data_IF_303287811550
#
_entry.id   IF_303287811550
#
_cell.length_a   1.000
_cell.length_b   1.000
_cell.length_c   1.000
_cell.angle_alpha   90.00
_cell.angle_beta   90.00
_cell.angle_gamma   90.00
#
_symmetry.space_group_name_H-M   'P 1'
#
loop_
_entity.id
_entity.type
_entity.pdbx_description
1 polymer ?
#
# COMPACT_ATOMS: atom_id res chain seq x y z
N UNK A 1 -6.93 -5.82 -6.73
CA UNK A 1 -6.57 -6.38 -5.47
C UNK A 1 -7.22 -7.59 -5.62
N UNK A 2 -6.00 -8.37 -4.25
CA UNK A 2 -6.32 -9.84 -3.87
C UNK A 2 -7.66 -9.73 -3.11
N UNK A 3 -8.01 -11.16 -2.85
CA UNK A 3 -9.42 -10.89 -2.21
C UNK A 3 -9.10 -11.04 -0.95
N UNK A 4 -10.31 -10.32 0.12
CA UNK A 4 -9.91 -10.14 1.01
C UNK A 4 -9.87 -11.47 1.95
N UNK A 5 -9.69 -12.96 1.71
CA UNK A 5 -9.32 -14.12 2.32
C UNK A 5 -8.06 -14.11 2.13
N UNK A 6 -7.48 -13.99 0.92
CA UNK A 6 -6.33 -14.09 0.26
C UNK A 6 -5.08 -13.11 1.50
N UNK A 7 -5.72 -11.96 1.46
CA UNK A 7 -5.15 -11.00 2.36
C UNK A 7 -5.21 -11.83 4.00
N UNK A 8 -6.29 -12.02 4.54
CA UNK A 8 -6.72 -11.79 6.22
C UNK A 8 -5.73 -13.31 6.14
N UNK A 9 -5.24 -14.20 5.15
CA UNK A 9 -4.57 -15.29 4.94
C UNK A 9 -3.20 -15.48 5.38
N UNK A 10 -2.84 -14.15 4.93
CA UNK A 10 -1.29 -13.57 4.56
C UNK A 10 -0.78 -13.30 6.41
N UNK A 11 0.16 -14.32 5.85
CA UNK A 11 1.53 -13.98 7.97
C UNK A 11 2.12 -12.76 7.67
N UNK A 12 2.30 -12.09 6.46
CA UNK A 12 3.22 -10.92 6.79
C UNK A 12 2.59 -9.52 7.20
N UNK A 13 1.17 -10.22 7.28
CA UNK A 13 0.31 -8.74 7.70
C UNK A 13 -0.12 -9.27 9.44
N UNK A 14 -0.77 -8.24 10.76
CA UNK A 14 -1.18 -8.41 11.55
C UNK A 14 -2.17 -7.61 11.30
N UNK A 15 -3.63 -8.09 11.25
CA UNK A 15 -4.91 -7.36 11.25
C UNK A 15 -4.94 -6.25 12.58
N UNK A 16 -5.60 -5.11 12.68
CA UNK A 16 -5.69 -4.30 14.05
C UNK A 16 -7.13 -4.59 13.63
N UNK A 17 -7.65 -3.84 12.55
CA UNK A 17 -8.98 -3.23 12.56
C UNK A 17 -9.64 -4.17 11.02
N UNK A 18 -10.61 -4.13 10.90
CA UNK A 18 -11.34 -3.92 9.59
C UNK A 18 -12.61 -3.90 9.61
N UNK A 19 -13.14 -3.26 8.53
CA UNK A 19 -14.12 -2.76 8.13
C UNK A 19 -14.82 -3.31 7.04
N UNK A 20 -16.12 -2.26 6.59
CA UNK A 20 -16.72 -2.68 5.18
C UNK A 20 -15.78 -2.11 3.71
N UNK A 21 -15.26 -1.45 3.93
CA UNK A 21 -14.30 -0.47 2.75
C UNK A 21 -12.65 -0.75 2.86
N UNK A 22 -12.41 -1.07 4.00
CA UNK A 22 -10.76 -0.89 4.11
C UNK A 22 -10.57 -1.84 5.90
N UNK A 23 -9.23 -1.83 5.95
CA UNK A 23 -8.54 -2.81 6.73
C UNK A 23 -7.74 -1.78 7.27
N UNK A 24 -6.93 -1.95 8.79
CA UNK A 24 -5.64 -1.72 9.15
C UNK A 24 -4.82 -2.49 9.71
N UNK A 25 -3.57 -2.87 9.48
CA UNK A 25 -2.84 -3.86 9.69
C UNK A 25 -1.47 -3.33 10.00
N UNK A 26 -0.68 -4.01 10.77
CA UNK A 26 1.08 -3.90 10.84
C UNK A 26 1.51 -4.82 9.72
N UNK A 27 2.43 -4.35 9.35
CA UNK A 27 3.83 -5.85 8.68
C UNK A 27 4.25 -6.41 9.97
N UNK A 28 4.18 -7.24 9.75
CA UNK A 28 5.12 -8.18 10.56
C UNK A 28 6.69 -8.70 9.93
N UNK A 29 7.65 -8.72 10.90
CA UNK A 29 9.25 -9.39 10.23
C UNK A 29 9.96 -9.03 11.76
N UNK A 30 10.99 -9.95 11.55
CA UNK A 30 11.79 -10.07 12.59
C UNK A 30 12.61 -8.77 12.92
N UNK A 31 13.15 -7.49 11.57
CA UNK A 31 13.55 -6.04 11.82
C UNK A 31 12.34 -5.76 12.00
N UNK A 32 11.42 -5.76 12.27
CA UNK A 32 10.23 -4.64 12.63
C UNK A 32 10.34 -4.84 14.42
N UNK A 33 10.56 -3.87 15.20
CA UNK A 33 10.38 -4.22 16.86
C UNK A 33 8.79 -4.25 17.26
N UNK A 34 7.90 -4.92 18.34
CA UNK A 34 6.74 -4.74 18.31
C UNK A 34 6.60 -4.02 19.70
N UNK A 35 6.05 -3.16 19.66
CA UNK A 35 4.71 -2.76 18.64
C UNK A 35 5.21 -1.89 17.91
N UNK A 36 4.95 -1.88 16.38
CA UNK A 36 4.54 -1.02 15.06
C UNK A 36 5.63 -0.26 15.04
N UNK A 37 6.53 -0.41 13.64
CA UNK A 37 7.51 0.36 12.80
C UNK A 37 6.35 0.68 11.86
N UNK A 38 5.80 0.24 11.49
CA UNK A 38 5.25 0.22 9.86
C UNK A 38 3.78 -0.26 9.82
N UNK A 39 2.66 0.87 9.82
CA UNK A 39 1.77 1.18 9.70
C UNK A 39 0.98 1.16 8.97
N UNK A 40 0.27 0.36 8.37
CA UNK A 40 -0.67 -0.18 6.64
C UNK A 40 -2.09 -0.07 6.87
N UNK A 41 -2.86 1.28 5.89
CA UNK A 41 -4.13 1.04 5.92
C UNK A 41 -4.27 0.71 4.66
N UNK A 42 -5.30 -0.40 4.41
CA UNK A 42 -5.85 -0.73 2.92
C UNK A 42 -6.98 -0.34 2.87
N UNK A 43 -7.42 0.69 1.60
CA UNK A 43 -8.85 0.52 1.10
C UNK A 43 -9.56 0.32 -0.43
N UNK A 44 -10.57 0.00 -0.70
CA UNK A 44 -11.68 -0.27 -1.63
C UNK A 44 -12.62 0.18 -2.26
N UNK A 45 -12.87 1.19 -1.51
CA UNK A 45 -13.56 2.08 -1.78
C UNK A 45 -13.43 3.58 -3.11
N UNK A 46 -14.70 4.09 -3.37
CA UNK A 46 -14.70 5.13 -3.95
C UNK A 46 -14.26 5.33 -5.21
N UNK A 47 -13.93 3.58 -5.80
CA UNK A 47 -13.39 3.62 -7.06
C UNK A 47 -12.19 3.26 -7.45
N UNK A 48 -11.28 3.25 -6.09
CA UNK A 48 -9.96 2.85 -6.21
C UNK A 48 -9.72 1.58 -5.30
N UNK A 49 -8.32 1.60 -5.49
CA UNK A 49 -7.77 0.18 -4.66
C UNK A 49 -6.55 1.08 -4.24
N UNK A 50 -6.60 1.00 -2.63
CA UNK A 50 -5.34 2.09 -1.95
C UNK A 50 -4.94 1.00 -0.79
N UNK A 51 -3.64 1.61 -0.85
CA UNK A 51 -2.90 0.80 0.33
C UNK A 51 -2.05 2.12 0.71
N UNK A 52 -2.17 3.10 1.97
CA UNK A 52 -1.01 3.50 2.60
C UNK A 52 0.18 3.11 3.33
N UNK A 53 1.04 3.67 3.44
CA UNK A 53 2.52 2.65 4.86
C UNK A 53 2.92 3.87 5.11
N UNK A 54 3.03 3.89 6.77
CA UNK A 54 4.12 5.05 7.52
C UNK A 54 4.57 3.96 8.05
N UNK A 55 5.62 5.24 8.65
CA UNK A 55 6.40 4.55 9.88
C UNK A 55 6.55 6.06 10.78
N UNK A 56 7.15 5.87 11.73
CA UNK A 56 7.31 6.96 13.03
C UNK A 56 8.32 8.17 12.26
N UNK A 57 9.57 7.45 11.47
CA UNK A 57 10.78 8.15 11.92
C UNK A 57 11.60 7.86 10.36
N UNK A 58 11.13 7.22 9.12
CA UNK A 58 11.79 7.19 8.31
C UNK A 58 10.61 7.19 7.23
N UNK A 59 10.68 7.31 6.00
CA UNK A 59 10.05 6.66 4.99
C UNK A 59 9.85 5.26 4.95
N UNK A 60 9.33 4.70 4.04
CA UNK A 60 8.93 3.04 3.84
C UNK A 60 10.30 3.01 2.66
N UNK A 61 10.93 1.78 2.96
CA UNK A 61 12.18 1.67 1.66
C UNK A 61 11.48 0.55 0.65
N UNK A 62 11.92 1.16 -0.29
CA UNK A 62 11.44 0.59 -1.65
C UNK A 62 10.98 -1.08 -1.50
N UNK A 63 12.05 -1.90 -1.04
CA UNK A 63 11.71 -3.16 -0.40
C UNK A 63 10.45 -3.18 0.30
N UNK A 64 10.27 -2.71 0.94
CA UNK A 64 9.05 -2.55 2.20
C UNK A 64 7.57 -2.44 1.32
N UNK A 65 7.79 -1.04 0.27
CA UNK A 65 7.30 -0.82 -0.84
C UNK A 65 6.53 -2.13 -1.79
N UNK A 66 7.54 -2.82 -2.72
CA UNK A 66 7.68 -3.74 -3.27
C UNK A 66 6.33 -5.05 -2.21
N UNK A 67 7.07 -5.41 -1.28
CA UNK A 67 6.67 -6.42 -0.39
C UNK A 67 5.00 -5.99 -0.10
N UNK A 68 4.31 -5.04 0.08
CA UNK A 68 3.53 -4.36 0.15
C UNK A 68 2.40 -4.60 -1.45
N UNK A 69 3.09 -3.99 -1.93
CA UNK A 69 2.35 -4.48 -2.97
C UNK A 69 2.17 -6.03 -3.58
N UNK A 70 3.02 -6.52 -3.15
CA UNK A 70 2.99 -8.35 -3.16
C UNK A 70 1.69 -8.99 -2.11
N UNK A 71 1.46 -8.45 -0.84
CA UNK A 71 0.68 -8.94 -0.42
C UNK A 71 -0.97 -8.48 -0.25
N UNK A 72 -1.42 -7.01 -1.26
CA UNK A 72 -2.50 -6.95 -1.44
C UNK A 72 -2.92 -6.48 -2.85
N UNK A 73 -1.88 -6.68 -3.90
CA UNK A 73 -2.15 -7.10 -5.15
C UNK A 73 -1.36 -8.58 -6.18
N UNK A 74 -1.66 -8.89 -6.82
CA UNK A 74 -1.21 -9.80 -7.89
C UNK A 74 -0.38 -9.39 -8.41
N UNK A 75 0.80 -10.33 -9.00
CA UNK A 75 2.10 -10.04 -9.67
C UNK A 75 1.80 -9.08 -11.16
N UNK A 76 0.99 -9.19 -11.90
CA UNK A 76 0.60 -8.44 -12.76
C UNK A 76 -0.05 -7.30 -12.52
N UNK A 77 -1.03 -6.59 -11.34
CA UNK A 77 -1.23 -5.96 -11.31
C UNK A 77 -0.54 -4.49 -11.00
N UNK A 78 -0.98 -3.62 -11.59
CA UNK A 78 0.11 -2.14 -12.10
C UNK A 78 -0.80 -1.60 -11.11
N UNK A 79 0.37 -0.70 -9.86
CA UNK A 79 -0.24 0.32 -9.40
C UNK A 79 0.71 1.37 -9.20
N UNK A 80 0.54 2.74 -9.02
CA UNK A 80 1.15 3.92 -9.09
C UNK A 80 1.16 4.76 -7.78
N UNK A 81 2.18 5.34 -7.72
CA UNK A 81 2.44 6.73 -7.28
C UNK A 81 2.33 8.30 -7.28
N UNK A 82 1.14 8.54 -6.77
CA UNK A 82 1.08 9.90 -7.51
C UNK A 82 2.75 10.77 -7.12
N UNK A 83 2.32 11.73 -7.51
CA UNK A 83 3.46 13.38 -7.20
C UNK A 83 2.39 14.36 -7.72
N UNK A 84 1.17 14.42 -7.00
CA UNK A 84 0.01 15.16 -7.51
C UNK A 84 1.08 16.95 -7.49
N UNK A 85 0.20 17.94 -8.21
CA UNK A 85 0.47 19.21 -7.93
C UNK A 85 0.78 19.79 -6.85
N UNK A 86 1.66 20.86 -6.86
CA UNK A 86 1.84 21.32 -5.31
C UNK A 86 0.88 21.70 -4.76
N UNK A 87 -0.57 22.53 -4.93
CA UNK A 87 -1.53 22.45 -4.74
C UNK A 87 -2.59 21.81 -4.22
N UNK A 88 -2.40 20.56 -5.03
CA UNK A 88 -3.34 19.58 -4.06
C UNK A 88 -2.62 18.58 -3.22
N UNK A 89 -1.29 18.76 -3.12
CA UNK A 89 -0.46 18.28 -2.61
C UNK A 89 -0.66 18.13 -0.55
N UNK A 90 -1.58 17.20 -0.44
CA UNK A 90 -2.10 16.94 1.76
C UNK A 90 -0.84 16.14 1.54
N UNK A 91 -0.05 16.38 2.48
CA UNK A 91 0.65 15.83 3.48
C UNK A 91 0.76 15.60 4.84
N UNK A 92 -0.30 14.22 5.24
CA UNK A 92 -0.95 14.48 6.37
C UNK A 92 0.17 13.94 7.61
N UNK A 93 1.23 12.92 7.04
CA UNK A 93 1.85 12.38 7.92
C UNK A 93 3.39 12.38 6.79
N UNK A 94 4.83 12.82 7.59
CA UNK A 94 5.83 13.05 6.52
C UNK A 94 6.37 11.84 5.70
N UNK A 95 6.06 10.84 6.51
CA UNK A 95 7.24 9.65 6.08
C UNK A 95 5.64 8.91 6.19
N UNK A 96 4.53 8.83 5.06
CA UNK A 96 4.13 8.24 4.07
C UNK A 96 4.12 8.08 2.83
N UNK A 97 4.16 7.01 2.35
CA UNK A 97 3.69 6.46 0.91
C UNK A 97 2.37 5.47 0.30
N UNK A 98 2.11 6.12 -0.95
CA UNK A 98 0.89 5.45 -1.10
C UNK A 98 1.14 4.83 -2.47
N UNK A 99 0.26 3.35 -2.72
CA UNK A 99 -0.25 2.74 -3.91
C UNK A 99 -1.70 3.36 -4.21
N UNK A 100 -1.59 3.13 -5.31
CA UNK A 100 -2.90 3.10 -5.94
C UNK A 100 -3.37 2.45 -7.22
N UNK A 101 -4.43 2.00 -7.24
CA UNK A 101 -5.05 1.94 -8.59
C UNK A 101 -6.58 1.81 -8.48
N UNK A 102 -6.49 2.44 -9.82
CA UNK A 102 -8.23 2.37 -10.15
C UNK A 102 -9.05 1.20 -10.92
N UNK A 103 -10.14 1.42 -10.67
CA UNK A 103 -10.60 -0.49 -10.64
C UNK A 103 -11.17 0.47 -11.39
N UNK A 104 -11.29 -1.25 -12.88
CA UNK A 104 -11.60 -1.26 -13.68
C UNK A 104 -10.71 -0.51 -14.83
N UNK A 105 -9.64 -0.20 -14.74
CA UNK A 105 -8.64 0.67 -15.59
C UNK A 105 -7.12 0.10 -15.59
N UNK A 106 -6.82 0.15 -16.69
CA UNK A 106 -4.93 -0.41 -16.57
C UNK A 106 -4.44 1.10 -16.80
N UNK A 107 -3.31 1.07 -16.03
CA UNK A 107 -2.37 2.28 -16.81
C UNK A 107 -1.59 1.75 -17.42
N UNK A 108 -1.40 3.01 -18.25
CA UNK A 108 0.24 3.27 -19.45
C UNK A 108 0.93 3.00 -18.53
N UNK A 109 2.19 2.39 -18.83
CA UNK A 109 2.93 2.03 -18.51
C UNK A 109 4.54 2.38 -19.28
N UNK A 110 5.80 3.41 -19.14
CA UNK A 110 6.69 3.57 -19.95
C UNK A 110 7.31 2.45 -20.74
N UNK A 111 7.44 3.23 -22.07
CA UNK A 111 8.09 2.08 -22.68
C UNK A 111 9.55 1.01 -22.09
N UNK A 112 9.30 -0.02 -22.43
CA UNK A 112 10.21 -0.98 -21.84
C UNK A 112 11.57 -0.34 -22.45
N UNK A 113 11.87 0.27 -23.47
CA UNK A 113 12.93 0.61 -23.38
C UNK A 113 13.71 1.48 -23.08
N UNK A 114 13.04 1.95 -21.98
CA UNK A 114 13.43 3.36 -21.57
C UNK A 114 13.67 3.24 -20.00
N UNK A 115 13.52 1.83 -19.84
CA UNK A 115 13.50 1.30 -18.25
C UNK A 115 14.64 0.71 -17.78
#
# INVERSE_FOLDING_TARGET
MRTIAEIKSDKRIKIVDFGFDGMACYLTGKQYKEPREMAVIASWAGGWEHVSVSLRNRCPTWEEMCRIKDIFWGEDECVVQFHPPKNEYINLHPYCLHLWKKIGESFETPPKQFV
#
